data_IF_349835806619
#
_entry.id   IF_349835806619
#
_cell.length_a   1.000
_cell.length_b   1.000
_cell.length_c   1.000
_cell.angle_alpha   90.00
_cell.angle_beta   90.00
_cell.angle_gamma   90.00
#
_symmetry.space_group_name_H-M   'P 1'
#
loop_
_entity.id
_entity.type
_entity.pdbx_description
1 polymer ?
#
# COMPACT_ATOMS: atom_id res chain seq x y z
N UNK A 1 -9.41 -10.31 9.33
CA UNK A 1 -8.79 -8.62 9.72
C UNK A 1 -8.58 -7.78 8.50
N UNK A 2 -8.13 -7.13 8.81
CA UNK A 2 -7.25 -6.49 7.16
C UNK A 2 -5.84 -5.93 7.55
N UNK A 3 -5.17 -5.32 6.49
CA UNK A 3 -4.20 -4.84 6.89
C UNK A 3 -3.87 -3.87 5.98
N UNK A 4 -3.47 -2.44 6.56
CA UNK A 4 -3.32 -1.09 5.98
C UNK A 4 -1.49 -0.94 5.47
N UNK A 5 -1.44 -0.41 4.95
CA UNK A 5 0.10 -0.16 5.03
C UNK A 5 -0.01 1.51 4.08
N UNK A 6 0.56 2.35 4.40
CA UNK A 6 0.65 3.31 3.48
C UNK A 6 2.08 4.53 3.52
N UNK A 7 2.11 4.91 2.47
CA UNK A 7 3.28 6.10 2.14
C UNK A 7 2.92 7.43 1.88
N UNK A 8 3.53 8.62 2.72
CA UNK A 8 3.20 9.94 2.45
C UNK A 8 4.44 10.59 1.91
N UNK A 9 4.24 10.85 0.78
CA UNK A 9 5.58 11.11 -0.12
C UNK A 9 5.37 11.94 -1.47
N UNK A 10 6.17 13.07 -1.60
CA UNK A 10 6.32 13.59 -2.89
C UNK A 10 6.85 13.06 -4.09
N UNK A 11 7.54 12.57 -3.94
CA UNK A 11 8.89 11.66 -4.61
C UNK A 11 7.76 10.51 -5.36
N UNK A 12 7.71 10.47 -6.35
CA UNK A 12 6.60 9.16 -7.44
C UNK A 12 7.60 7.97 -7.23
N UNK A 13 9.21 7.82 -7.16
CA UNK A 13 9.49 6.21 -6.68
C UNK A 13 9.29 5.78 -5.61
N UNK A 14 8.91 6.37 -4.49
CA UNK A 14 8.58 5.45 -3.19
C UNK A 14 7.04 4.94 -3.50
N UNK A 15 6.03 5.16 -4.57
CA UNK A 15 4.92 4.77 -5.04
C UNK A 15 4.72 3.28 -4.89
N UNK A 16 5.74 2.74 -6.01
CA UNK A 16 6.19 1.28 -5.97
C UNK A 16 6.33 0.06 -4.70
N UNK A 17 7.15 1.21 -3.78
CA UNK A 17 7.13 0.43 -2.26
C UNK A 17 5.65 -0.10 -1.70
N UNK A 18 4.87 0.28 -2.34
CA UNK A 18 3.36 0.20 -1.38
C UNK A 18 2.66 -1.16 -1.74
N UNK A 19 3.10 -1.97 -3.05
CA UNK A 19 2.76 -2.80 -3.16
C UNK A 19 3.65 -4.51 -2.76
N UNK A 20 4.88 -3.90 -2.10
CA UNK A 20 5.90 -4.64 -1.24
C UNK A 20 5.33 -4.86 -0.04
N UNK A 21 4.89 -3.30 0.48
CA UNK A 21 4.54 -3.71 1.92
C UNK A 21 3.13 -4.25 2.15
N UNK A 22 2.12 -4.51 1.40
CA UNK A 22 0.97 -4.49 1.58
C UNK A 22 0.49 -6.26 0.90
N UNK A 23 1.72 -6.83 0.65
CA UNK A 23 2.13 -8.25 -0.05
C UNK A 23 2.65 -8.75 1.78
N UNK A 24 3.32 -7.65 2.30
CA UNK A 24 3.94 -8.41 3.64
C UNK A 24 2.56 -8.66 4.25
N UNK A 25 1.50 -8.10 4.65
CA UNK A 25 -0.06 -7.92 5.32
C UNK A 25 -0.78 -8.93 5.12
N UNK A 26 -1.02 -9.72 3.64
CA UNK A 26 -1.28 -10.74 2.86
C UNK A 26 -2.01 -11.54 4.16
N UNK A 27 -1.62 -12.01 5.14
CA UNK A 27 -1.88 -12.80 6.27
C UNK A 27 -2.94 -12.51 7.27
N UNK A 28 -3.06 -10.76 7.33
CA UNK A 28 -4.47 -10.58 8.19
C UNK A 28 -5.45 -10.24 7.53
N UNK A 29 -5.36 -10.13 5.84
CA UNK A 29 -6.39 -10.31 4.79
C UNK A 29 -6.17 -10.55 3.48
N UNK A 30 -6.02 -11.96 3.19
CA UNK A 30 -5.76 -12.67 1.71
C UNK A 30 -7.43 -12.62 0.58
N UNK A 31 -8.05 -12.25 0.86
CA UNK A 31 -9.31 -12.07 0.06
C UNK A 31 -9.40 -11.25 -1.10
N UNK A 32 -9.08 -10.24 -0.62
CA UNK A 32 -9.16 -9.05 -1.73
C UNK A 32 -8.41 -8.23 -1.16
N UNK A 33 -7.54 -7.54 -2.58
CA UNK A 33 -6.44 -6.03 -2.16
C UNK A 33 -7.00 -5.04 -3.30
N UNK A 34 -6.73 -4.08 -2.33
CA UNK A 34 -6.75 -2.37 -3.34
C UNK A 34 -5.93 -1.53 -2.97
N UNK A 35 -5.95 -0.40 -3.77
CA UNK A 35 -4.55 0.31 -3.89
C UNK A 35 -5.61 1.76 -4.35
N UNK A 36 -4.96 2.85 -3.30
CA UNK A 36 -5.05 4.19 -3.67
C UNK A 36 -4.06 5.16 -3.84
N UNK A 37 -3.71 5.96 -4.93
CA UNK A 37 -2.86 7.06 -4.85
C UNK A 37 -3.22 7.83 -5.67
N UNK A 38 -2.13 8.86 -5.44
CA UNK A 38 -2.26 10.17 -5.60
C UNK A 38 -0.89 10.96 -5.58
N UNK A 39 -0.82 12.53 -5.66
CA UNK A 39 0.66 13.05 -6.27
C UNK A 39 1.36 12.62 -4.85
N UNK A 40 1.12 12.42 -3.71
CA UNK A 40 1.70 12.55 -2.33
C UNK A 40 1.62 11.60 -1.65
N UNK A 41 0.32 10.67 -1.61
CA UNK A 41 -0.01 9.44 -0.62
C UNK A 41 -0.03 8.21 -1.59
N UNK A 42 -0.16 7.16 -0.93
CA UNK A 42 -0.19 5.46 -1.24
C UNK A 42 -1.09 5.34 -0.67
N UNK A 43 -1.88 4.20 -0.44
CA UNK A 43 -2.96 3.35 -0.02
C UNK A 43 -2.67 1.89 -0.50
N UNK A 44 -2.32 0.89 0.56
CA UNK A 44 -2.69 -0.53 0.12
C UNK A 44 -2.59 -1.56 1.32
#
# INVERSE_FOLDING_TARGET
MCGIAGILSPDPAQRQAISVMARSLEHRGPDDEGFYQDASISLG
#
